data_IF_480603871986
#
_entry.id   IF_480603871986
#
_cell.length_a   1.000
_cell.length_b   1.000
_cell.length_c   1.000
_cell.angle_alpha   90.00
_cell.angle_beta   90.00
_cell.angle_gamma   90.00
#
_symmetry.space_group_name_H-M   'P 1'
#
loop_
_entity.id
_entity.type
_entity.pdbx_description
1 polymer ?
#
# COMPACT_ATOMS: atom_id res chain seq x y z
N UNK A 1 35.32 -26.20 -52.49
CA UNK A 1 35.40 -25.97 -51.54
C UNK A 1 35.14 -24.80 -51.02
N UNK A 2 33.75 -24.57 -50.60
CA UNK A 2 33.56 -22.83 -50.05
C UNK A 2 32.58 -22.88 -48.48
N UNK A 3 33.55 -21.92 -48.17
CA UNK A 3 33.91 -21.69 -46.36
C UNK A 3 32.72 -21.31 -46.24
N UNK A 4 31.73 -21.77 -45.43
CA UNK A 4 30.41 -21.47 -44.63
C UNK A 4 30.92 -20.08 -43.90
N UNK A 5 30.42 -19.11 -43.74
CA UNK A 5 30.32 -18.29 -42.88
C UNK A 5 29.57 -18.24 -41.89
N UNK A 6 29.25 -18.86 -41.01
CA UNK A 6 28.28 -19.03 -39.75
C UNK A 6 28.69 -17.71 -39.59
N UNK A 7 27.28 -17.17 -39.62
CA UNK A 7 27.03 -15.73 -38.66
C UNK A 7 27.26 -15.62 -37.00
N UNK A 8 27.83 -14.37 -36.84
CA UNK A 8 28.05 -14.67 -35.37
C UNK A 8 27.04 -14.86 -34.42
N UNK A 9 26.80 -15.00 -33.65
CA UNK A 9 25.15 -15.48 -32.72
C UNK A 9 24.90 -13.99 -32.38
N UNK A 10 24.07 -13.61 -32.68
CA UNK A 10 23.06 -12.29 -32.32
C UNK A 10 23.38 -12.21 -30.98
N UNK A 11 23.52 -11.08 -30.64
CA UNK A 11 23.55 -10.73 -28.57
C UNK A 11 22.38 -11.07 -28.46
N UNK A 12 21.77 -11.69 -27.55
CA UNK A 12 20.90 -12.14 -26.56
C UNK A 12 20.38 -10.58 -26.53
N UNK A 13 19.13 -10.09 -26.49
CA UNK A 13 18.34 -8.98 -25.78
C UNK A 13 18.73 -8.94 -24.84
N UNK A 14 19.59 -8.58 -23.77
CA UNK A 14 19.13 -8.41 -22.58
C UNK A 14 18.03 -7.81 -22.07
N UNK A 15 17.15 -8.44 -21.16
CA UNK A 15 16.31 -8.40 -21.07
C UNK A 15 15.79 -6.30 -20.32
N UNK A 16 15.23 -5.73 -21.50
CA UNK A 16 14.93 -4.19 -20.52
C UNK A 16 14.92 -3.99 -19.17
N UNK A 17 15.40 -3.12 -19.07
CA UNK A 17 15.14 -2.50 -17.65
C UNK A 17 13.84 -2.12 -17.78
N UNK A 18 12.43 -3.03 -17.35
CA UNK A 18 11.29 -2.43 -17.44
C UNK A 18 10.83 -1.74 -16.99
N UNK A 19 10.86 -0.28 -16.86
CA UNK A 19 10.44 0.52 -15.89
C UNK A 19 9.77 0.32 -14.53
N UNK A 20 9.62 0.72 -13.64
CA UNK A 20 8.10 0.15 -12.88
C UNK A 20 6.73 1.32 -13.45
N UNK A 21 6.26 0.91 -14.61
CA UNK A 21 5.49 1.73 -15.49
C UNK A 21 3.81 1.41 -14.97
N UNK A 22 3.77 2.88 -15.25
CA UNK A 22 1.47 3.22 -14.99
C UNK A 22 1.41 3.04 -13.51
N UNK A 23 0.16 2.56 -13.40
CA UNK A 23 -0.20 2.68 -11.98
C UNK A 23 0.11 2.01 -10.44
N UNK A 24 1.57 1.35 -10.14
CA UNK A 24 2.35 0.41 -9.76
C UNK A 24 3.64 2.01 -8.90
N UNK A 25 3.61 2.28 -9.77
CA UNK A 25 4.34 3.88 -9.10
C UNK A 25 3.59 4.77 -8.71
N UNK A 26 2.37 5.06 -9.30
CA UNK A 26 1.43 6.00 -8.53
C UNK A 26 0.90 5.24 -7.11
N UNK A 27 1.00 4.08 -6.83
CA UNK A 27 1.09 3.36 -5.92
C UNK A 27 1.77 3.52 -4.56
N UNK A 28 3.00 3.02 -5.14
CA UNK A 28 4.43 3.84 -4.54
C UNK A 28 4.74 5.17 -4.12
N UNK A 29 4.07 6.42 -4.54
CA UNK A 29 4.02 7.28 -4.22
C UNK A 29 2.73 7.29 -3.24
N UNK A 30 2.04 6.62 -3.55
CA UNK A 30 0.54 7.03 -2.43
C UNK A 30 1.61 6.40 -1.02
N UNK A 31 1.96 5.08 -0.78
CA UNK A 31 2.22 4.54 0.06
C UNK A 31 3.47 5.13 1.03
N UNK A 32 4.43 5.54 0.10
CA UNK A 32 5.60 6.24 0.54
C UNK A 32 5.52 7.36 1.35
N UNK A 33 4.62 8.07 0.50
CA UNK A 33 4.53 9.47 0.73
C UNK A 33 3.26 9.89 1.47
N UNK A 34 2.24 9.98 0.63
CA UNK A 34 0.89 10.41 1.50
C UNK A 34 0.32 9.58 2.21
N UNK A 35 0.58 8.61 2.64
CA UNK A 35 0.36 7.82 3.67
C UNK A 35 0.90 8.00 4.84
N UNK A 36 2.05 7.85 5.21
CA UNK A 36 2.98 8.19 6.41
C UNK A 36 2.65 9.82 6.13
N UNK A 37 3.05 10.85 5.49
CA UNK A 37 2.66 11.76 5.35
C UNK A 37 1.15 12.23 6.42
N UNK A 38 -0.41 11.43 5.92
CA UNK A 38 -1.31 11.88 6.79
C UNK A 38 -1.31 10.89 8.27
N UNK A 39 -0.35 9.72 8.46
CA UNK A 39 -0.68 9.52 9.62
C UNK A 39 0.44 10.27 10.68
N UNK A 40 1.42 10.74 10.36
CA UNK A 40 2.00 11.93 11.01
C UNK A 40 1.25 13.19 11.02
N UNK A 41 0.89 13.24 10.41
CA UNK A 41 -0.59 14.86 10.93
C UNK A 41 -1.63 14.33 11.85
N UNK A 42 -1.72 13.12 11.86
CA UNK A 42 -2.94 12.73 12.75
C UNK A 42 -2.43 12.24 14.09
N UNK A 43 -0.68 11.75 13.76
CA UNK A 43 -0.18 11.55 15.53
C UNK A 43 -0.19 12.97 15.38
N UNK A 44 -0.07 14.10 15.08
CA UNK A 44 0.67 15.15 15.86
C UNK A 44 -1.01 15.96 16.30
N UNK A 45 -1.80 15.43 16.17
CA UNK A 45 -3.48 15.98 16.36
C UNK A 45 -4.24 15.11 17.53
N UNK A 46 -3.54 13.84 17.89
CA UNK A 46 -4.05 12.86 18.62
C UNK A 46 -3.26 12.70 19.96
N UNK A 47 -4.20 13.10 21.11
CA UNK A 47 -4.13 13.40 22.88
C UNK A 47 -3.76 11.52 23.12
N UNK A 48 -4.13 10.66 22.53
CA UNK A 48 -4.22 8.87 22.98
C UNK A 48 -3.75 8.66 22.52
N UNK A 49 -2.49 8.22 23.58
CA UNK A 49 -0.90 7.48 23.41
C UNK A 49 -1.17 6.42 22.69
N UNK A 50 -2.39 5.24 22.61
CA UNK A 50 -2.20 4.18 21.44
C UNK A 50 -2.80 4.64 20.78
N UNK A 51 -3.48 5.77 20.06
CA UNK A 51 -4.03 6.02 18.85
C UNK A 51 -2.18 6.87 18.09
N UNK A 52 -1.32 7.37 18.55
CA UNK A 52 -0.23 7.44 18.38
C UNK A 52 0.42 6.30 17.66
N UNK A 53 0.12 5.20 18.67
CA UNK A 53 1.28 3.98 18.22
C UNK A 53 0.86 3.56 17.35
N UNK A 54 -0.40 3.53 17.10
CA UNK A 54 -1.39 3.00 15.48
C UNK A 54 -0.82 3.69 14.80
N UNK A 55 -0.82 5.18 14.47
CA UNK A 55 -0.66 6.05 13.43
C UNK A 55 1.26 5.67 12.97
N UNK A 56 1.96 5.75 14.09
CA UNK A 56 3.17 5.44 14.15
C UNK A 56 3.53 3.80 13.44
N UNK A 57 2.69 3.15 13.97
CA UNK A 57 2.90 1.51 12.87
C UNK A 57 2.47 1.05 11.72
N UNK A 58 1.26 2.35 11.31
CA UNK A 58 0.48 2.59 10.17
C UNK A 58 2.00 3.17 9.29
N UNK A 59 1.84 4.59 9.52
CA UNK A 59 3.26 5.41 8.97
C UNK A 59 4.60 4.37 8.22
N UNK A 60 5.40 3.71 9.33
CA UNK A 60 6.41 2.96 9.26
C UNK A 60 6.04 1.46 8.44
N UNK A 61 4.94 0.83 8.70
CA UNK A 61 4.22 0.25 7.66
C UNK A 61 4.19 0.07 6.06
N UNK A 62 3.13 1.22 5.87
CA UNK A 62 3.45 2.28 4.68
C UNK A 62 4.71 2.60 3.86
N UNK A 63 5.53 3.30 4.59
CA UNK A 63 6.53 3.72 4.79
C UNK A 63 7.41 2.64 3.57
N UNK A 64 7.67 1.53 4.77
CA UNK A 64 8.35 0.23 4.56
C UNK A 64 7.88 -0.23 3.39
N UNK A 65 6.56 -0.56 3.22
CA UNK A 65 5.98 -1.37 1.98
C UNK A 65 6.40 -0.73 0.54
N UNK A 66 5.77 0.89 0.58
CA UNK A 66 5.83 1.26 -0.06
C UNK A 66 7.59 1.07 -1.04
N UNK A 67 8.48 1.42 -0.07
CA UNK A 67 9.55 1.50 -0.39
C UNK A 67 10.49 0.43 -0.87
N UNK A 68 10.27 -0.88 -0.49
CA UNK A 68 10.26 -2.41 -0.81
C UNK A 68 9.49 -2.40 -2.02
N UNK A 69 8.34 -2.02 -2.23
CA UNK A 69 7.54 -1.92 -3.81
C UNK A 69 8.67 -1.39 -5.08
N UNK A 70 8.38 -0.34 -4.15
CA UNK A 70 9.51 0.63 -5.39
C UNK A 70 10.89 -0.11 -5.59
N UNK A 71 11.61 -0.38 -5.27
CA UNK A 71 13.15 -1.31 -5.08
C UNK A 71 12.86 -2.32 -6.08
N UNK A 72 11.39 -3.24 -6.34
CA UNK A 72 11.48 -4.49 -6.15
C UNK A 72 11.81 -5.57 -5.50
N UNK A 73 11.98 -5.21 -4.07
CA UNK A 73 12.33 -6.22 -3.43
C UNK A 73 11.73 -7.77 -3.29
N UNK A 74 12.22 -8.99 -3.28
CA UNK A 74 11.09 -9.98 -2.88
C UNK A 74 10.57 -10.27 -1.21
N UNK A 75 10.89 -9.23 -0.89
CA UNK A 75 10.37 -8.85 0.92
C UNK A 75 9.40 -7.44 0.44
N UNK A 76 8.90 -6.94 -0.14
CA UNK A 76 8.19 -6.36 -0.55
C UNK A 76 6.66 -6.95 -0.28
N UNK A 77 6.27 -8.19 -0.63
CA UNK A 77 4.79 -8.62 -0.44
C UNK A 77 4.59 -8.64 1.18
N UNK A 78 5.60 -9.58 1.88
CA UNK A 78 5.77 -9.89 3.15
C UNK A 78 4.81 -8.21 3.74
N UNK A 79 5.71 -7.35 4.20
CA UNK A 79 5.72 -5.98 4.33
C UNK A 79 4.52 -5.42 4.15
N UNK A 80 3.92 -5.36 2.75
CA UNK A 80 2.72 -5.15 1.98
C UNK A 80 1.29 -6.17 2.58
N UNK A 81 1.70 -7.43 2.79
CA UNK A 81 0.74 -8.15 3.32
C UNK A 81 0.10 -7.57 5.14
N UNK A 82 1.77 -6.96 5.78
CA UNK A 82 1.46 -6.37 6.77
C UNK A 82 0.74 -5.31 7.07
N UNK A 83 1.29 -4.57 6.14
CA UNK A 83 0.26 -3.01 5.89
C UNK A 83 -0.57 -3.13 5.66
N UNK A 84 -1.78 -3.92 4.95
CA UNK A 84 -2.73 -4.37 4.22
C UNK A 84 -3.49 -5.00 5.70
N UNK A 85 -2.70 -5.75 6.60
CA UNK A 85 -3.45 -6.17 7.89
C UNK A 85 -3.39 -5.40 8.93
N UNK A 86 -3.00 -4.37 8.92
CA UNK A 86 -2.48 -3.13 10.06
C UNK A 86 -3.83 -2.15 9.23
N UNK A 87 -3.98 -1.64 8.44
CA UNK A 87 -4.92 -0.86 7.89
C UNK A 87 -6.12 -1.43 7.78
N UNK A 88 -6.52 -2.49 7.61
CA UNK A 88 -8.09 -3.38 7.94
C UNK A 88 -8.54 -3.46 9.34
N UNK A 89 -7.15 -3.84 10.32
CA UNK A 89 -7.49 -3.52 11.54
C UNK A 89 -7.76 -2.16 11.89
N UNK A 90 -7.10 -1.24 11.77
CA UNK A 90 -7.51 0.17 11.84
C UNK A 90 -8.74 0.88 11.35
N UNK A 91 -9.18 0.25 10.70
CA UNK A 91 -10.66 0.27 9.52
C UNK A 91 -11.64 0.15 9.95
N UNK A 92 -11.32 -1.24 10.86
CA UNK A 92 -12.62 -1.85 11.86
C UNK A 92 -12.68 -0.91 13.32
N UNK A 93 -11.52 -0.36 13.52
CA UNK A 93 -11.47 0.50 15.15
C UNK A 93 -12.27 1.15 14.53
N UNK A 94 -12.41 2.45 13.28
CA UNK A 94 -13.04 3.42 13.17
C UNK A 94 -14.36 2.88 12.82
N UNK A 95 -14.39 1.75 12.84
CA UNK A 95 -15.54 1.59 12.28
C UNK A 95 -16.49 1.61 13.70
N UNK A 96 -15.62 0.77 15.08
CA UNK A 96 -15.94 0.71 16.47
C UNK A 96 -16.19 2.24 16.80
N UNK A 97 -15.35 3.04 16.98
CA UNK A 97 -15.42 4.33 16.90
C UNK A 97 -16.28 5.25 16.65
N UNK A 98 -16.99 5.26 15.27
CA UNK A 98 -18.17 5.52 14.54
C UNK A 98 -19.11 5.48 15.27
N UNK A 99 -19.44 4.15 15.82
CA UNK A 99 -20.26 3.61 16.27
C UNK A 99 -20.81 3.91 17.82
N UNK A 100 -19.61 4.06 18.70
CA UNK A 100 -19.38 4.90 19.96
C UNK A 100 -19.89 6.27 19.63
N UNK A 101 -19.46 6.82 18.81
CA UNK A 101 -20.11 8.51 18.38
C UNK A 101 -21.60 8.91 18.23
N UNK A 102 -21.93 7.75 17.69
CA UNK A 102 -23.71 7.51 17.38
C UNK A 102 -24.33 7.39 18.98
N UNK A 103 -23.45 6.87 19.52
CA UNK A 103 -24.15 6.29 20.50
C UNK A 103 -24.46 7.76 22.25
N UNK A 104 -23.34 8.62 21.75
CA UNK A 104 -23.55 10.52 22.36
C UNK A 104 -23.71 11.51 21.42
N UNK A 105 -24.89 11.70 20.86
CA UNK A 105 -25.30 12.31 19.89
C UNK A 105 -25.03 13.66 20.21
N UNK A 106 -24.98 14.19 21.20
CA UNK A 106 -24.86 15.67 22.14
C UNK A 106 -23.14 16.26 21.44
N UNK A 107 -22.63 15.10 21.08
CA UNK A 107 -20.76 15.23 21.27
C UNK A 107 -20.09 14.69 19.74
N UNK A 108 -20.90 14.45 18.87
CA UNK A 108 -20.17 13.38 18.26
C UNK A 108 -20.86 13.22 16.64
N UNK A 109 -21.61 13.87 16.22
CA UNK A 109 -22.40 13.28 14.71
C UNK A 109 -21.90 13.63 13.85
N UNK A 110 -20.94 14.82 13.72
CA UNK A 110 -19.94 15.27 12.44
C UNK A 110 -18.57 14.51 12.55
N UNK A 111 -18.23 14.36 13.74
CA UNK A 111 -16.63 13.40 14.04
C UNK A 111 -17.37 11.40 13.78
N UNK A 112 -18.70 11.60 13.69
CA UNK A 112 -18.74 9.87 13.19
C UNK A 112 -19.16 10.01 11.83
N UNK A 113 -19.83 10.67 11.16
CA UNK A 113 -19.81 10.70 9.91
C UNK A 113 -18.29 10.90 9.17
N UNK A 114 -17.18 11.72 9.26
CA UNK A 114 -16.02 11.81 9.07
C UNK A 114 -15.39 10.33 9.88
N UNK A 115 -15.34 9.81 10.88
CA UNK A 115 -14.66 8.43 10.98
C UNK A 115 -15.51 7.21 9.99
N UNK A 116 -16.85 7.34 9.98
CA UNK A 116 -17.29 6.21 8.94
C UNK A 116 -17.26 6.84 8.07
N UNK A 117 -16.73 7.70 7.21
CA UNK A 117 -16.43 8.11 6.03
C UNK A 117 -14.44 7.69 5.69
N UNK A 118 -13.99 7.61 6.68
CA UNK A 118 -12.34 7.28 6.24
C UNK A 118 -11.94 5.67 6.56
N UNK A 119 -12.97 4.85 7.78
CA UNK A 119 -12.99 4.01 7.90
C UNK A 119 -14.06 2.93 6.15
N UNK A 120 -14.64 3.37 5.70
CA UNK A 120 -14.89 3.13 4.52
C UNK A 120 -13.70 3.31 3.21
N UNK A 121 -13.31 4.35 3.25
CA UNK A 121 -12.48 4.47 2.20
C UNK A 121 -11.31 3.72 2.60
N UNK A 122 -10.62 3.61 4.05
CA UNK A 122 -9.58 2.50 4.20
C UNK A 122 -10.02 1.38 3.79
N UNK A 123 -11.18 0.65 4.37
CA UNK A 123 -11.73 -0.38 3.99
C UNK A 123 -11.55 -1.03 2.36
N UNK A 124 -12.30 -0.13 1.46
CA UNK A 124 -12.89 -0.01 0.17
C UNK A 124 -11.04 -0.49 -0.41
N UNK A 125 -10.35 0.49 -0.23
CA UNK A 125 -8.52 1.18 -0.65
C UNK A 125 -8.05 -0.72 -0.17
N UNK A 126 -7.90 -1.18 0.81
CA UNK A 126 -7.51 -2.15 1.44
C UNK A 126 -7.53 -3.39 0.66
N UNK A 127 -9.26 -3.73 0.24
CA UNK A 127 -9.46 -4.48 -0.87
C UNK A 127 -9.20 -4.21 -2.38
N UNK A 128 -8.94 -3.39 -2.76
CA UNK A 128 -9.10 -2.33 -4.14
C UNK A 128 -7.16 -3.01 -4.21
N UNK A 129 -6.90 -2.81 -3.37
CA UNK A 129 -5.45 -2.91 -3.01
C UNK A 129 -4.67 -4.17 -3.34
N UNK A 130 -5.21 -4.78 -2.10
CA UNK A 130 -5.10 -6.49 -2.22
C UNK A 130 -5.49 -7.27 -3.49
N UNK A 131 -6.61 -6.57 -3.99
CA UNK A 131 -6.80 -7.32 -5.48
C UNK A 131 -6.06 -6.99 -6.76
N UNK A 132 -5.48 -5.78 -6.34
CA UNK A 132 -5.09 -5.02 -7.84
C UNK A 132 -3.31 -6.37 -7.49
N UNK A 133 -2.23 -6.36 -5.96
CA UNK A 133 -1.49 -7.47 -5.92
C UNK A 133 -1.72 -8.65 -5.94
N UNK A 134 -2.80 -9.34 -6.00
CA UNK A 134 -3.34 -10.52 -5.95
C UNK A 134 -3.57 -11.17 -7.26
N UNK A 135 -4.17 -9.97 -8.24
CA UNK A 135 -4.25 -10.19 -9.81
C UNK A 135 -3.87 -10.16 -11.12
N UNK A 136 -3.25 -8.50 -10.45
CA UNK A 136 -2.71 -7.74 -11.94
C UNK A 136 -1.74 -8.69 -12.43
N UNK A 137 -1.76 -8.81 -13.88
CA UNK A 137 -0.44 -9.56 -14.33
C UNK A 137 0.95 -8.68 -14.15
N UNK A 138 0.90 -6.91 -14.45
CA UNK A 138 1.60 -6.42 -14.58
C UNK A 138 2.50 -6.54 -12.86
N UNK A 139 1.77 -7.00 -11.78
CA UNK A 139 2.52 -7.30 -10.63
C UNK A 139 3.21 -8.10 -10.77
N UNK A 140 2.47 -9.25 -11.44
CA UNK A 140 3.20 -10.81 -11.60
C UNK A 140 4.82 -10.22 -12.74
N UNK A 141 4.63 -9.76 -13.54
CA UNK A 141 5.41 -9.00 -14.58
C UNK A 141 6.25 -8.50 -13.93
N UNK A 142 6.35 -7.51 -12.93
CA UNK A 142 7.22 -6.71 -12.44
C UNK A 142 7.92 -7.74 -10.97
N UNK A 143 7.67 -8.15 -10.28
CA UNK A 143 7.79 -9.08 -9.25
C UNK A 143 8.41 -11.11 -9.26
N UNK A 144 7.35 -11.47 -10.82
CA UNK A 144 7.49 -12.83 -11.15
C UNK A 144 6.69 -13.09 -10.17
N UNK A 145 5.91 -12.70 -9.50
CA UNK A 145 5.07 -13.42 -8.77
C UNK A 145 3.88 -12.51 -7.97
N UNK A 146 2.55 -13.01 -7.77
CA UNK A 146 1.70 -12.72 -7.34
C UNK A 146 1.64 -12.70 -5.75
N UNK A 147 0.70 -11.66 -4.81
CA UNK A 147 0.66 -12.17 -3.25
C UNK A 147 -0.36 -13.06 -3.36
#
# INVERSE_FOLDING_TARGET
MMSDYANPPTPEVQPSHRAVGGWLLYFCIALTFLGPFKMVQMFQTSEVWYMMMIYAILALTSLVAGVLTWSRSNAAFPWLRIHLLARLFYGFLQVYFTLQYFQHPNLGQSKAIQEAFYSMINILASIAIFLYFRISSRVDETFGRNI
#
